data_IF_559032837027
#
_entry.id   IF_559032837027
#
_cell.length_a   1.000
_cell.length_b   1.000
_cell.length_c   1.000
_cell.angle_alpha   90.00
_cell.angle_beta   90.00
_cell.angle_gamma   90.00
#
_symmetry.space_group_name_H-M   'P 1'
#
loop_
_entity.id
_entity.type
_entity.pdbx_description
1 polymer ?
#
# COMPACT_ATOMS: atom_id res chain seq x y z
N UNK A 1 -9.96 -25.62 1.44
CA UNK A 1 -10.49 -24.31 0.79
C UNK A 1 -9.25 -23.71 1.03
N UNK A 2 -7.78 -23.53 0.91
CA UNK A 2 -7.23 -22.49 0.36
C UNK A 2 -6.64 -21.23 1.13
N UNK A 3 -5.57 -20.67 1.34
CA UNK A 3 -4.89 -20.06 2.16
C UNK A 3 -5.58 -18.85 2.10
N UNK A 4 -5.30 -17.83 2.88
CA UNK A 4 -5.43 -16.49 2.82
C UNK A 4 -4.56 -15.68 4.22
N UNK A 5 -3.18 -16.08 3.70
CA UNK A 5 -2.12 -16.11 4.25
C UNK A 5 -1.33 -14.81 3.41
N UNK A 6 -2.36 -14.06 2.90
CA UNK A 6 -1.35 -12.96 2.13
C UNK A 6 -1.43 -11.51 2.63
N UNK A 7 -1.86 -11.56 3.54
CA UNK A 7 -2.20 -10.00 4.03
C UNK A 7 -1.52 -9.79 5.45
N UNK A 8 -0.46 -10.06 5.88
CA UNK A 8 0.35 -10.25 6.93
C UNK A 8 1.78 -10.29 6.83
N UNK A 9 2.19 -10.75 5.14
CA UNK A 9 3.84 -10.52 4.60
C UNK A 9 3.86 -9.14 4.05
N UNK A 10 3.10 -8.94 3.30
CA UNK A 10 3.68 -7.62 2.64
C UNK A 10 3.93 -6.46 4.04
N UNK A 11 3.89 -6.10 5.19
CA UNK A 11 4.62 -5.40 6.10
C UNK A 11 5.64 -5.47 6.38
N UNK A 12 6.65 -7.02 6.27
CA UNK A 12 7.81 -7.02 6.51
C UNK A 12 9.13 -7.13 5.71
N UNK A 13 8.94 -6.80 4.47
CA UNK A 13 9.93 -6.32 3.57
C UNK A 13 9.80 -4.91 3.49
N UNK A 14 10.06 -3.83 4.24
CA UNK A 14 10.27 -2.23 3.66
C UNK A 14 10.89 -2.25 2.79
N UNK A 15 10.74 -1.78 1.90
CA UNK A 15 11.63 -1.69 0.41
C UNK A 15 12.42 -0.17 1.15
N UNK A 16 13.89 -0.27 1.14
CA UNK A 16 14.31 0.85 1.04
C UNK A 16 13.67 1.86 0.62
N UNK A 17 13.30 1.73 -0.17
CA UNK A 17 12.28 2.94 -1.28
C UNK A 17 10.77 2.69 -0.95
N UNK A 18 9.74 2.91 0.00
CA UNK A 18 8.55 2.99 -0.40
C UNK A 18 7.62 4.36 -0.26
N UNK A 19 6.43 3.89 -1.24
CA UNK A 19 5.49 5.50 -1.32
C UNK A 19 4.32 4.29 -0.91
N UNK A 20 3.93 5.44 0.06
CA UNK A 20 2.52 5.24 1.20
C UNK A 20 0.93 5.65 1.08
N UNK A 21 0.20 4.86 0.56
CA UNK A 21 -0.78 5.67 -0.04
C UNK A 21 -1.78 5.24 1.35
N UNK A 22 -2.92 6.08 1.54
CA UNK A 22 -4.12 5.91 2.11
C UNK A 22 -5.19 6.03 1.23
N UNK A 23 -6.47 5.13 1.20
CA UNK A 23 -7.39 5.52 1.04
C UNK A 23 -8.21 6.24 1.70
N UNK A 24 -9.25 6.95 1.09
CA UNK A 24 -10.01 7.99 1.91
C UNK A 24 -11.39 6.87 2.60
N UNK A 25 -11.86 6.77 1.71
CA UNK A 25 -12.81 5.33 1.97
C UNK A 25 -13.24 4.50 3.07
N UNK A 26 -12.36 3.46 2.93
CA UNK A 26 -11.54 2.76 4.26
C UNK A 26 -10.37 2.98 4.87
N UNK A 27 -9.91 3.92 5.04
CA UNK A 27 -8.70 4.23 5.49
C UNK A 27 -7.30 3.67 5.79
N UNK A 28 -7.40 2.42 4.33
CA UNK A 28 -6.65 1.75 4.36
C UNK A 28 -5.45 1.90 3.93
N UNK A 29 -3.71 1.24 4.57
CA UNK A 29 -2.75 1.74 4.49
C UNK A 29 -2.23 1.24 3.35
N UNK A 30 -1.44 1.47 2.07
CA UNK A 30 -1.45 0.43 0.63
C UNK A 30 0.38 1.05 0.83
N UNK A 31 0.98 0.13 0.99
CA UNK A 31 2.64 0.36 0.82
C UNK A 31 2.93 -0.27 -0.28
N UNK A 32 3.83 0.94 -1.44
CA UNK A 32 4.57 0.39 -2.66
C UNK A 32 5.49 0.30 -2.80
N UNK A 33 6.38 0.17 -3.88
CA UNK A 33 8.02 -0.09 -4.27
C UNK A 33 7.85 1.77 -4.66
N UNK A 34 8.51 2.48 -4.51
CA UNK A 34 8.91 3.93 -5.11
C UNK A 34 8.77 4.21 -6.73
N UNK A 35 7.54 4.51 -6.70
CA UNK A 35 7.83 5.14 -8.26
C UNK A 35 6.34 4.18 -9.14
N UNK A 36 5.75 3.09 -7.94
CA UNK A 36 4.92 2.65 -8.60
C UNK A 36 3.39 3.76 -8.13
N UNK A 37 2.69 3.62 -8.66
CA UNK A 37 1.42 4.57 -9.02
C UNK A 37 0.29 3.29 -8.32
N UNK A 38 -0.45 3.91 -7.64
CA UNK A 38 -1.67 3.15 -7.01
C UNK A 38 -2.99 4.00 -7.73
N UNK A 39 -3.96 3.79 -8.24
CA UNK A 39 -5.26 4.34 -8.75
C UNK A 39 -6.38 3.81 -8.06
N UNK A 40 -6.18 2.81 -7.30
CA UNK A 40 -7.37 1.98 -6.47
C UNK A 40 -6.97 1.40 -5.83
N UNK A 41 -7.12 1.47 -4.49
CA UNK A 41 -7.71 0.79 -2.84
C UNK A 41 -7.70 -0.38 -3.36
N UNK A 42 -6.65 -1.91 -2.88
CA UNK A 42 -7.22 -2.85 -3.03
C UNK A 42 -7.87 -3.61 -2.00
N UNK A 43 -8.63 -3.14 -0.96
CA UNK A 43 -8.61 -4.05 0.19
C UNK A 43 -11.11 -3.43 -0.52
N UNK A 44 -11.08 -2.33 -0.64
CA UNK A 44 -12.21 -1.55 -1.07
C UNK A 44 -12.75 -1.21 -2.19
N UNK A 45 -11.79 -1.35 -3.40
CA UNK A 45 -11.45 -1.22 -5.02
C UNK A 45 -12.53 0.54 -4.89
N UNK A 46 -12.33 1.58 -4.29
CA UNK A 46 -11.92 2.89 -4.34
C UNK A 46 -10.98 3.29 -4.78
N UNK A 47 -10.77 4.24 -5.79
CA UNK A 47 -10.23 5.21 -6.62
C UNK A 47 -9.94 6.61 -5.60
N UNK A 48 -10.41 6.52 -4.32
CA UNK A 48 -10.04 7.39 -3.63
C UNK A 48 -8.56 7.63 -2.53
N UNK A 49 -7.33 7.40 -3.26
CA UNK A 49 -6.14 6.98 -2.80
C UNK A 49 -5.35 8.08 -2.46
N UNK A 50 -4.71 8.28 -1.73
CA UNK A 50 -3.69 9.81 -1.74
C UNK A 50 -2.30 8.97 -1.21
N UNK A 51 -1.35 9.68 -1.59
CA UNK A 51 0.03 9.52 -1.43
C UNK A 51 -0.20 9.86 -0.09
N UNK A 52 0.27 9.62 0.67
CA UNK A 52 0.75 10.25 2.23
C UNK A 52 2.09 10.36 2.65
N UNK A 53 2.92 9.70 2.33
CA UNK A 53 4.39 9.57 3.03
C UNK A 53 5.15 8.49 1.86
N UNK A 54 6.42 9.44 1.33
CA UNK A 54 7.28 8.79 0.21
C UNK A 54 8.59 8.65 1.49
N UNK A 55 9.01 7.21 1.84
CA UNK A 55 10.18 6.38 2.17
C UNK A 55 11.23 6.36 1.55
N UNK A 56 12.31 7.29 1.41
CA UNK A 56 13.56 7.24 0.88
C UNK A 56 14.82 7.16 1.49
N UNK A 57 15.15 5.81 2.20
CA UNK A 57 16.19 5.59 2.86
C UNK A 57 17.47 6.45 1.68
N UNK A 58 18.37 7.06 1.82
CA UNK A 58 19.26 7.35 1.41
C UNK A 58 21.01 6.34 1.64
#
# INVERSE_FOLDING_TARGET
MSMRLVDRVASLIAPERADVYRCRDCGERVTVSVGAVVDECPECGSTGVALITRRVTL
#
